data_IF_765166200113
#
_entry.id   IF_765166200113
#
_cell.length_a   1.000
_cell.length_b   1.000
_cell.length_c   1.000
_cell.angle_alpha   90.00
_cell.angle_beta   90.00
_cell.angle_gamma   90.00
#
_symmetry.space_group_name_H-M   'P 1'
#
loop_
_entity.id
_entity.type
_entity.pdbx_description
1 polymer ?
#
# COMPACT_ATOMS: atom_id res chain seq x y z
N UNK A 1 -63.90 -19.86 -15.86
CA UNK A 1 -63.44 -18.48 -16.47
C UNK A 1 -62.49 -18.19 -15.00
N UNK A 2 -61.19 -17.73 -14.97
CA UNK A 2 -60.59 -17.25 -13.67
C UNK A 2 -59.71 -16.25 -14.73
N UNK A 3 -59.84 -15.06 -14.05
CA UNK A 3 -58.73 -14.31 -14.61
C UNK A 3 -57.35 -13.93 -14.17
N UNK A 4 -56.43 -13.89 -14.59
CA UNK A 4 -55.11 -13.94 -14.37
C UNK A 4 -54.44 -12.41 -14.00
N UNK A 5 -54.36 -11.85 -12.67
CA UNK A 5 -53.64 -10.49 -12.26
C UNK A 5 -52.19 -10.47 -13.05
N UNK A 6 -52.26 -8.96 -13.64
CA UNK A 6 -50.76 -8.13 -14.37
C UNK A 6 -49.81 -8.08 -13.55
N UNK A 7 -49.37 -9.15 -12.92
CA UNK A 7 -48.19 -9.32 -12.13
C UNK A 7 -47.02 -9.61 -13.25
N UNK A 8 -46.77 -9.89 -14.20
CA UNK A 8 -45.87 -11.02 -14.58
C UNK A 8 -45.41 -10.13 -16.50
N UNK A 9 -45.91 -8.95 -16.40
CA UNK A 9 -45.37 -8.28 -17.41
C UNK A 9 -44.30 -7.55 -17.09
N UNK A 10 -43.01 -7.48 -16.60
CA UNK A 10 -42.31 -6.92 -16.14
C UNK A 10 -40.62 -7.00 -16.23
N UNK A 11 -40.69 -8.08 -16.82
CA UNK A 11 -39.35 -8.73 -17.68
C UNK A 11 -39.62 -8.43 -19.46
N UNK A 12 -37.93 -8.05 -19.25
CA UNK A 12 -37.16 -7.32 -20.62
C UNK A 12 -38.09 -6.17 -21.11
N UNK A 13 -37.16 -5.09 -20.46
CA UNK A 13 -36.66 -3.99 -21.83
C UNK A 13 -35.26 -3.38 -20.95
N UNK A 14 -34.03 -2.99 -21.70
CA UNK A 14 -33.18 -2.14 -21.56
C UNK A 14 -32.01 -2.17 -19.76
N UNK A 15 -31.20 -2.52 -20.51
CA UNK A 15 -30.16 -1.76 -21.03
C UNK A 15 -28.95 -2.11 -21.38
N UNK A 16 -28.39 -2.82 -22.51
CA UNK A 16 -27.21 -3.44 -22.89
C UNK A 16 -25.58 -1.82 -22.42
N UNK A 17 -25.25 -1.88 -21.57
CA UNK A 17 -24.32 -1.01 -21.80
C UNK A 17 -23.47 -1.04 -22.50
N UNK A 18 -22.86 -0.02 -23.56
CA UNK A 18 -21.55 -0.09 -24.22
C UNK A 18 -20.35 -0.08 -23.58
N UNK A 19 -19.35 -1.08 -24.05
CA UNK A 19 -17.95 -1.03 -23.31
C UNK A 19 -16.99 0.34 -23.39
N UNK A 20 -17.02 0.98 -22.33
CA UNK A 20 -16.09 2.10 -22.16
C UNK A 20 -14.93 1.87 -22.94
N UNK A 21 -14.18 2.36 -24.49
CA UNK A 21 -12.84 2.19 -24.64
C UNK A 21 -11.57 2.63 -23.89
N UNK A 22 -10.98 1.93 -23.04
CA UNK A 22 -9.75 2.10 -21.92
C UNK A 22 -9.08 2.49 -22.90
N UNK A 23 -8.66 4.37 -22.80
CA UNK A 23 -7.50 4.49 -23.70
C UNK A 23 -6.51 4.39 -23.19
N UNK A 24 -5.26 3.49 -23.50
CA UNK A 24 -4.20 3.21 -23.33
C UNK A 24 -3.08 4.58 -23.26
N UNK A 25 -2.99 5.17 -22.43
CA UNK A 25 -2.14 6.40 -21.85
C UNK A 25 -0.91 5.70 -21.65
N UNK A 26 0.21 5.63 -22.82
CA UNK A 26 1.44 5.08 -22.22
C UNK A 26 2.41 6.61 -22.01
N UNK A 27 2.69 6.04 -20.45
CA UNK A 27 3.01 7.22 -19.65
C UNK A 27 4.36 6.07 -19.85
N UNK A 28 5.28 7.38 -20.76
CA UNK A 28 6.62 6.99 -21.12
C UNK A 28 7.55 7.92 -20.06
N UNK A 29 7.34 6.83 -18.64
CA UNK A 29 8.78 7.17 -17.56
C UNK A 29 10.04 6.93 -18.35
N UNK A 30 11.23 8.34 -18.35
CA UNK A 30 12.79 7.65 -18.27
C UNK A 30 12.80 6.90 -17.36
N UNK A 31 13.38 5.61 -17.43
CA UNK A 31 14.04 5.03 -16.86
C UNK A 31 15.59 5.17 -16.55
N UNK A 32 15.63 5.78 -15.49
CA UNK A 32 17.12 6.51 -15.29
C UNK A 32 17.64 5.62 -13.87
N UNK A 33 17.90 4.22 -14.66
CA UNK A 33 19.40 3.26 -14.18
C UNK A 33 20.02 3.57 -13.63
N UNK A 34 20.93 4.10 -12.72
CA UNK A 34 21.80 4.41 -12.10
C UNK A 34 21.93 4.47 -10.69
N UNK A 35 21.39 2.96 -10.12
CA UNK A 35 21.46 2.47 -8.70
C UNK A 35 22.96 1.95 -8.47
N UNK A 36 24.16 3.13 -8.56
CA UNK A 36 24.83 2.92 -7.75
C UNK A 36 24.86 2.32 -6.54
N UNK A 37 24.75 1.01 -5.80
CA UNK A 37 25.08 0.64 -4.74
C UNK A 37 26.21 0.54 -4.06
N UNK A 38 26.43 2.18 -3.39
CA UNK A 38 26.99 2.21 -2.42
C UNK A 38 27.11 1.53 -1.28
N UNK A 39 27.92 0.31 -0.95
CA UNK A 39 27.82 -0.10 0.57
C UNK A 39 28.25 0.77 1.57
N UNK A 40 27.05 1.65 2.31
CA UNK A 40 26.62 2.04 3.17
C UNK A 40 27.98 1.60 4.34
N UNK A 41 29.29 2.16 4.26
CA UNK A 41 29.90 1.41 5.88
C UNK A 41 28.99 1.87 6.96
N UNK A 42 28.92 1.04 7.94
CA UNK A 42 28.06 1.29 9.18
C UNK A 42 28.91 2.12 9.56
N UNK A 43 28.29 3.42 10.06
CA UNK A 43 29.64 4.32 11.03
C UNK A 43 28.82 3.81 11.99
N UNK A 44 30.17 3.27 12.91
CA UNK A 44 29.55 3.12 14.17
C UNK A 44 28.93 4.29 15.24
N UNK A 45 28.06 3.81 16.07
CA UNK A 45 27.18 5.17 16.44
C UNK A 45 27.98 6.28 17.45
N UNK A 46 28.35 7.25 17.55
CA UNK A 46 29.01 8.10 18.01
C UNK A 46 28.70 7.74 19.73
N UNK A 47 29.99 7.62 20.42
CA UNK A 47 29.59 7.49 22.32
C UNK A 47 28.82 8.40 22.90
N UNK A 48 27.46 8.14 23.31
CA UNK A 48 26.20 8.81 23.95
C UNK A 48 25.15 9.13 23.01
N UNK A 49 25.58 8.80 21.52
CA UNK A 49 24.36 8.81 20.42
C UNK A 49 22.91 7.65 21.51
N UNK A 50 22.06 8.52 21.99
CA UNK A 50 21.18 7.81 22.19
C UNK A 50 20.07 7.76 21.05
N UNK A 51 19.95 6.70 20.20
CA UNK A 51 18.89 6.56 19.08
C UNK A 51 17.72 7.19 19.30
N UNK A 52 16.66 7.82 18.58
CA UNK A 52 15.45 8.85 18.34
C UNK A 52 14.48 7.87 19.05
N UNK A 53 14.88 6.75 18.59
CA UNK A 53 12.90 5.20 18.68
C UNK A 53 13.90 5.09 19.86
N UNK A 54 14.62 5.38 20.91
CA UNK A 54 14.85 4.94 22.41
C UNK A 54 13.96 5.88 23.01
N UNK A 55 12.42 4.85 23.75
CA UNK A 55 11.19 5.66 24.65
C UNK A 55 12.01 6.55 25.50
N UNK A 56 11.57 7.47 25.33
CA UNK A 56 11.98 8.46 26.75
C UNK A 56 11.23 7.86 28.13
N UNK A 57 11.83 7.46 29.11
CA UNK A 57 11.43 6.84 30.14
C UNK A 57 10.37 7.97 30.66
N UNK A 58 8.91 7.05 31.11
CA UNK A 58 8.07 8.53 31.61
C UNK A 58 8.35 8.40 33.05
N UNK A 59 7.85 9.88 33.53
CA UNK A 59 7.74 9.77 35.09
C UNK A 59 7.70 8.77 36.04
N UNK A 60 6.62 8.15 35.51
CA UNK A 60 5.99 6.81 36.11
C UNK A 60 7.07 5.54 36.40
N UNK A 61 7.69 5.66 34.81
CA UNK A 61 8.45 4.54 34.61
C UNK A 61 10.56 4.87 35.66
N UNK A 62 10.64 5.97 35.81
CA UNK A 62 11.33 6.48 36.43
C UNK A 62 11.47 6.57 38.03
N UNK A 63 10.19 6.50 38.60
CA UNK A 63 9.85 6.31 40.10
C UNK A 63 9.69 5.33 40.49
N UNK A 64 10.02 3.84 39.58
CA UNK A 64 9.96 2.45 39.51
C UNK A 64 8.98 2.31 41.70
N UNK A 65 7.77 1.73 41.19
CA UNK A 65 6.97 1.49 42.53
C UNK A 65 5.94 1.85 42.48
N UNK A 66 4.83 0.76 43.17
CA UNK A 66 3.46 1.11 43.22
C UNK A 66 3.55 2.53 44.42
N UNK A 67 2.78 3.57 44.13
CA UNK A 67 3.51 4.70 45.08
C UNK A 67 2.48 4.53 46.37
N UNK A 68 2.56 4.56 47.43
CA UNK A 68 2.14 4.68 48.66
C UNK A 68 1.27 5.80 48.61
N UNK A 69 2.19 7.18 48.32
CA UNK A 69 1.46 8.71 48.03
C UNK A 69 1.68 8.87 46.54
N UNK A 70 -0.01 9.45 45.88
CA UNK A 70 -0.06 9.61 44.32
C UNK A 70 0.35 11.20 44.56
N UNK A 71 0.18 12.02 45.60
CA UNK A 71 0.35 13.29 45.63
C UNK A 71 1.86 13.50 45.45
N UNK A 72 2.76 12.68 46.19
CA UNK A 72 4.24 12.89 46.00
C UNK A 72 4.79 12.87 44.40
N UNK A 73 4.30 13.16 43.36
CA UNK A 73 4.48 12.49 42.28
C UNK A 73 4.13 13.18 41.17
N UNK A 74 3.32 14.45 41.76
CA UNK A 74 3.08 15.21 40.94
C UNK A 74 2.27 15.73 39.73
N UNK A 75 1.82 14.15 40.28
CA UNK A 75 0.19 13.96 39.85
C UNK A 75 -1.14 15.10 40.20
N UNK A 76 -1.37 15.91 39.40
CA UNK A 76 -2.58 16.65 39.73
C UNK A 76 -3.73 15.64 39.37
N UNK A 77 -4.69 16.02 40.44
CA UNK A 77 -5.90 15.33 40.87
C UNK A 77 -6.89 14.76 41.93
N UNK A 78 -7.83 15.12 42.09
CA UNK A 78 -8.60 14.82 42.92
C UNK A 78 -9.18 13.14 42.98
N UNK A 79 -9.44 12.53 42.25
CA UNK A 79 -10.21 11.05 41.68
C UNK A 79 -9.27 9.96 41.63
N UNK A 80 -9.07 8.56 42.58
CA UNK A 80 -7.79 7.86 42.25
C UNK A 80 -8.32 7.03 41.23
N UNK A 81 -7.90 6.47 40.20
CA UNK A 81 -7.96 5.86 38.90
C UNK A 81 -7.25 4.72 39.15
N UNK A 82 -7.46 3.35 39.09
CA UNK A 82 -6.89 2.09 39.02
C UNK A 82 -7.28 1.45 37.91
N UNK A 83 -6.29 1.42 36.78
CA UNK A 83 -6.49 0.65 35.62
C UNK A 83 -5.60 -0.63 35.89
N UNK A 84 -6.54 -1.77 35.69
CA UNK A 84 -6.19 -3.06 36.00
C UNK A 84 -5.66 -3.70 34.42
N UNK A 85 -4.88 -4.44 34.16
CA UNK A 85 -4.42 -5.71 32.87
C UNK A 85 -4.53 -6.56 33.32
N UNK A 86 -4.87 -7.60 32.95
CA UNK A 86 -3.94 -9.02 33.91
C UNK A 86 -3.99 -8.78 35.47
N UNK A 87 -2.20 -9.35 35.62
CA UNK A 87 -1.84 -8.65 36.29
C UNK A 87 -1.10 -7.47 36.68
N UNK A 88 -1.40 -6.89 35.88
CA UNK A 88 -0.51 -5.42 36.20
C UNK A 88 -1.44 -4.64 36.43
N UNK A 89 -1.66 -3.32 37.58
CA UNK A 89 -2.14 -2.66 38.23
C UNK A 89 -1.39 -1.35 37.98
N UNK A 90 -1.84 -0.65 37.43
CA UNK A 90 -1.34 1.12 37.94
C UNK A 90 -2.57 2.08 38.00
N UNK A 91 -2.26 3.10 38.78
CA UNK A 91 -2.84 3.81 39.97
C UNK A 91 -2.69 5.55 39.40
N UNK A 92 -3.20 6.34 39.00
CA UNK A 92 -3.67 7.48 39.28
C UNK A 92 -4.63 8.36 39.30
N UNK A 93 -4.08 9.79 39.71
CA UNK A 93 -5.18 10.30 40.22
C UNK A 93 -6.29 11.38 38.75
N UNK A 94 -7.06 11.78 38.38
CA UNK A 94 -7.50 12.70 37.36
C UNK A 94 -8.33 13.52 37.91
N UNK A 95 -8.90 14.33 37.15
CA UNK A 95 -9.95 15.33 37.67
C UNK A 95 -11.38 14.83 36.95
N UNK A 96 -12.67 15.55 37.59
CA UNK A 96 -13.61 15.09 37.17
C UNK A 96 -13.84 15.89 35.57
N UNK A 97 -14.50 15.58 34.62
CA UNK A 97 -14.68 15.85 33.57
C UNK A 97 -13.51 15.19 32.28
N UNK A 98 -12.44 14.92 33.26
CA UNK A 98 -11.37 14.92 32.41
C UNK A 98 -11.62 13.37 31.33
N UNK A 99 -11.33 13.43 30.17
CA UNK A 99 -11.16 12.25 28.88
C UNK A 99 -10.60 11.43 29.65
N UNK A 100 -10.97 9.96 29.69
CA UNK A 100 -9.93 8.54 29.87
C UNK A 100 -9.26 8.56 28.98
N UNK A 101 -9.24 8.83 27.82
CA UNK A 101 -7.62 8.40 27.71
C UNK A 101 -6.57 9.16 27.56
N UNK A 102 -6.59 10.06 28.50
CA UNK A 102 -5.80 11.11 28.81
C UNK A 102 -5.27 10.46 29.92
N UNK A 103 -6.06 10.67 31.00
CA UNK A 103 -5.67 9.63 32.52
C UNK A 103 -4.89 8.29 31.77
N UNK A 104 -5.42 7.89 31.41
CA UNK A 104 -4.87 6.49 30.80
C UNK A 104 -3.47 6.81 30.04
N UNK A 105 -2.93 7.45 28.96
CA UNK A 105 -2.16 7.98 28.83
C UNK A 105 -0.96 8.44 30.13
N UNK A 106 -1.38 9.66 30.99
CA UNK A 106 -0.60 9.77 32.37
C UNK A 106 -0.64 8.95 33.02
N UNK A 107 -1.29 7.55 33.23
CA UNK A 107 -0.69 6.07 33.53
C UNK A 107 0.02 5.49 33.20
N UNK A 108 0.58 5.23 31.83
CA UNK A 108 1.40 5.12 30.74
C UNK A 108 0.38 3.44 30.74
N UNK A 109 -0.98 3.34 30.49
CA UNK A 109 -1.46 2.39 30.38
C UNK A 109 -2.07 2.43 29.04
N UNK A 110 -1.63 1.52 28.00
CA UNK A 110 -1.48 1.67 27.00
C UNK A 110 -3.06 0.90 26.31
N UNK A 111 -4.03 1.91 25.79
CA UNK A 111 -5.09 1.29 25.51
C UNK A 111 -5.28 1.71 23.75
N UNK A 112 -5.40 0.23 23.27
CA UNK A 112 -5.22 0.58 21.45
C UNK A 112 -7.05 1.37 21.26
N UNK A 113 -6.71 2.64 20.42
CA UNK A 113 -7.53 3.17 20.08
C UNK A 113 -7.47 2.87 18.38
N UNK A 114 -8.50 2.37 17.93
CA UNK A 114 -8.91 2.69 16.15
C UNK A 114 -9.71 3.97 15.80
N UNK A 115 -10.81 4.40 16.19
CA UNK A 115 -11.17 5.51 15.18
C UNK A 115 -11.60 6.61 16.58
N UNK A 116 -11.16 6.66 17.56
CA UNK A 116 -11.48 7.50 18.50
C UNK A 116 -12.77 8.23 18.80
N UNK A 117 -13.54 7.56 17.94
CA UNK A 117 -15.25 8.33 18.24
C UNK A 117 -16.50 6.82 18.58
N UNK A 118 -15.58 6.56 19.09
CA UNK A 118 -16.74 5.40 19.98
C UNK A 118 -17.44 4.58 18.96
N UNK A 119 -17.38 3.96 17.37
CA UNK A 119 -17.86 3.57 16.62
C UNK A 119 -17.26 1.94 16.53
N UNK A 120 -16.19 2.01 16.51
CA UNK A 120 -15.58 0.54 16.00
C UNK A 120 -15.11 -0.19 17.25
N UNK A 121 -15.65 0.25 18.70
CA UNK A 121 -15.45 -1.43 20.52
C UNK A 121 -14.09 -1.31 20.13
N UNK A 122 -12.84 -1.24 19.56
CA UNK A 122 -11.42 -1.46 19.48
C UNK A 122 -10.72 -1.46 21.15
N UNK A 123 -11.38 -0.04 21.30
CA UNK A 123 -10.91 0.53 22.96
C UNK A 123 -12.01 0.07 24.20
N UNK A 124 -12.44 -0.70 23.56
CA UNK A 124 -13.64 -1.19 24.88
C UNK A 124 -13.24 -1.54 26.47
N UNK A 125 -13.67 -0.71 27.57
CA UNK A 125 -13.16 -1.59 28.93
C UNK A 125 -14.40 -1.94 29.93
N UNK A 126 -13.97 -2.54 30.94
CA UNK A 126 -14.83 -2.62 32.17
C UNK A 126 -14.59 -1.81 33.04
N UNK A 127 -16.06 -1.03 33.43
CA UNK A 127 -15.78 -0.02 34.35
C UNK A 127 -16.69 -0.03 35.59
N UNK A 128 -16.57 -0.64 36.86
CA UNK A 128 -17.83 -0.49 37.64
C UNK A 128 -18.86 -1.62 37.29
N UNK A 129 -18.03 -2.74 36.55
CA UNK A 129 -19.39 -3.86 36.00
C UNK A 129 -19.92 -3.30 34.72
N UNK A 130 -19.80 -1.85 34.19
CA UNK A 130 -19.91 -1.84 32.84
C UNK A 130 -19.26 -1.72 31.34
N UNK A 131 -19.16 -2.16 30.34
CA UNK A 131 -18.34 -1.93 29.38
C UNK A 131 -18.60 -0.40 28.66
N UNK A 132 -17.39 0.30 28.66
CA UNK A 132 -17.52 1.30 28.01
C UNK A 132 -16.56 2.04 27.26
N UNK A 133 -16.24 2.91 26.39
CA UNK A 133 -15.60 3.25 25.00
C UNK A 133 -14.74 4.41 26.23
N UNK A 134 -13.85 4.10 26.43
CA UNK A 134 -12.75 5.24 27.05
C UNK A 134 -12.38 6.83 25.98
N UNK A 135 -12.73 5.81 24.66
CA UNK A 135 -12.10 7.24 23.72
C UNK A 135 -12.90 8.21 23.56
N UNK A 136 -14.15 8.33 23.62
CA UNK A 136 -14.84 9.04 24.50
C UNK A 136 -15.66 9.58 25.87
N UNK A 137 -15.95 8.62 26.41
CA UNK A 137 -15.75 8.95 27.75
C UNK A 137 -14.88 9.75 28.77
N UNK A 138 -15.68 10.40 29.91
CA UNK A 138 -15.35 10.90 30.60
C UNK A 138 -15.25 10.47 31.53
N UNK A 139 -14.32 11.23 33.04
CA UNK A 139 -14.26 10.22 34.12
C UNK A 139 -15.27 11.28 34.49
N UNK A 140 -16.10 10.59 35.46
CA UNK A 140 -17.17 10.99 36.17
C UNK A 140 -17.28 11.94 37.18
N UNK A 141 -17.76 13.03 37.85
CA UNK A 141 -17.56 13.88 39.14
C UNK A 141 -17.79 12.67 40.01
N UNK A 142 -17.42 12.56 41.06
CA UNK A 142 -17.73 11.35 41.99
C UNK A 142 -18.15 12.54 43.60
N UNK A 143 -18.88 12.13 44.71
CA UNK A 143 -19.51 13.32 45.32
C UNK A 143 -18.93 12.79 46.74
N UNK A 144 -18.21 12.04 47.03
CA UNK A 144 -17.02 12.08 48.50
C UNK A 144 -15.84 11.20 47.87
N UNK A 145 -14.94 11.47 48.57
CA UNK A 145 -13.55 11.63 48.57
C UNK A 145 -12.99 9.68 48.77
N UNK A 146 -14.16 9.49 50.12
CA UNK A 146 -14.03 8.21 50.47
C UNK A 146 -14.72 7.16 49.61
N UNK A 147 -15.21 7.53 48.19
CA UNK A 147 -15.95 6.34 47.14
C UNK A 147 -14.89 5.37 46.92
N UNK A 148 -15.01 4.39 46.70
CA UNK A 148 -13.98 3.40 46.07
C UNK A 148 -13.15 3.53 44.90
N UNK A 149 -12.10 3.15 44.23
CA UNK A 149 -11.55 3.97 43.57
C UNK A 149 -11.61 3.83 42.11
N UNK A 150 -11.75 4.38 41.30
CA UNK A 150 -12.45 4.24 39.95
C UNK A 150 -11.19 3.46 39.23
N UNK A 151 -12.27 2.21 39.10
CA UNK A 151 -11.53 0.64 38.46
C UNK A 151 -11.95 0.72 37.14
N UNK A 152 -10.89 0.54 36.27
CA UNK A 152 -10.84 0.31 34.62
C UNK A 152 -10.11 -0.74 34.19
N UNK A 153 -11.12 -2.12 33.99
CA UNK A 153 -10.80 -3.12 33.88
C UNK A 153 -10.27 -3.37 32.58
N UNK A 154 -8.71 -3.51 31.73
CA UNK A 154 -8.66 -3.25 29.95
C UNK A 154 -9.01 -5.44 29.87
N UNK A 155 -9.46 -5.19 28.58
CA UNK A 155 -9.21 -6.29 27.76
C UNK A 155 -7.60 -6.81 28.12
N UNK A 156 -7.58 -8.25 28.38
CA UNK A 156 -6.11 -8.35 28.39
C UNK A 156 -5.76 -8.48 26.34
N UNK A 157 -4.63 -8.13 25.72
CA UNK A 157 -4.42 -8.21 25.03
C UNK A 157 -3.64 -9.26 24.43
N UNK A 158 -4.61 -10.45 24.33
CA UNK A 158 -3.99 -11.71 24.14
C UNK A 158 -3.44 -12.07 22.85
N UNK A 159 -2.93 -10.46 22.55
CA UNK A 159 -1.84 -10.90 20.88
C UNK A 159 -0.47 -10.89 21.81
N UNK A 160 -0.72 -12.76 21.83
CA UNK A 160 0.60 -13.61 21.95
C UNK A 160 1.43 -13.10 20.98
N UNK A 161 2.52 -11.71 20.95
CA UNK A 161 3.82 -11.40 20.27
C UNK A 161 4.08 -13.07 20.29
N UNK A 162 3.77 -13.48 18.65
CA UNK A 162 4.61 -14.58 18.26
C UNK A 162 6.13 -13.70 18.07
N UNK A 163 6.77 -14.03 18.50
CA UNK A 163 8.44 -13.44 18.77
C UNK A 163 8.49 -13.43 17.53
N UNK A 164 8.63 -12.56 16.28
CA UNK A 164 9.45 -12.59 15.07
C UNK A 164 10.49 -13.34 14.52
N UNK A 165 10.93 -14.09 15.73
CA UNK A 165 11.74 -15.33 15.77
C UNK A 165 11.63 -16.19 14.84
N UNK A 166 10.05 -16.45 14.28
CA UNK A 166 9.64 -17.10 13.42
C UNK A 166 10.18 -17.29 12.17
N UNK A 167 9.76 -16.14 11.41
CA UNK A 167 9.58 -15.52 10.32
C UNK A 167 11.63 -15.39 9.73
N UNK A 168 12.84 -15.39 10.70
CA UNK A 168 13.82 -15.94 10.40
C UNK A 168 14.51 -16.69 10.13
N UNK A 169 13.98 -18.12 10.00
CA UNK A 169 14.50 -19.16 9.83
C UNK A 169 14.76 -19.46 8.81
N UNK A 170 15.74 -20.93 8.62
CA UNK A 170 16.56 -20.65 7.17
C UNK A 170 15.67 -20.83 6.00
N UNK A 171 15.31 -21.77 6.06
CA UNK A 171 14.36 -21.83 5.31
C UNK A 171 13.87 -20.64 4.52
N UNK A 172 13.21 -19.52 5.84
CA UNK A 172 12.94 -18.38 4.85
C UNK A 172 13.92 -17.91 4.26
N UNK A 173 15.11 -17.54 4.30
CA UNK A 173 16.09 -17.28 3.40
C UNK A 173 16.53 -18.43 2.02
N UNK A 174 16.12 -18.93 2.46
CA UNK A 174 16.43 -20.16 0.90
C UNK A 174 15.44 -19.77 0.18
N UNK A 175 13.73 -19.51 0.54
CA UNK A 175 12.98 -19.30 0.00
C UNK A 175 12.76 -18.06 -1.01
N UNK A 176 13.36 -16.81 -0.28
CA UNK A 176 13.40 -15.65 -0.22
C UNK A 176 14.19 -15.62 -1.74
N UNK A 177 15.71 -16.49 -1.52
CA UNK A 177 16.83 -16.46 -2.12
C UNK A 177 16.08 -17.10 -3.65
N UNK A 178 15.55 -18.10 -3.63
CA UNK A 178 15.05 -18.50 -4.34
C UNK A 178 13.64 -18.16 -5.33
N UNK A 179 13.12 -17.17 -5.16
CA UNK A 179 11.97 -16.27 -5.41
C UNK A 179 13.14 -15.21 -6.62
N UNK A 180 13.94 -14.45 -5.58
CA UNK A 180 14.61 -13.31 -6.42
C UNK A 180 15.73 -13.95 -7.70
N UNK A 181 16.02 -15.22 -6.98
CA UNK A 181 16.77 -16.01 -8.52
C UNK A 181 15.58 -16.16 -9.54
N UNK A 182 14.27 -16.83 -8.94
CA UNK A 182 13.50 -17.01 -10.45
C UNK A 182 13.26 -15.85 -11.13
N UNK A 183 12.94 -14.69 -10.28
CA UNK A 183 12.89 -13.42 -10.76
C UNK A 183 14.04 -13.11 -12.04
N UNK A 184 14.91 -12.95 -11.77
CA UNK A 184 16.03 -13.28 -12.51
C UNK A 184 16.14 -13.61 -13.73
N UNK A 185 16.12 -14.94 -13.44
CA UNK A 185 16.17 -16.43 -14.74
C UNK A 185 14.82 -15.46 -15.12
N UNK A 186 14.00 -15.69 -14.98
CA UNK A 186 12.97 -14.85 -16.03
C UNK A 186 13.01 -13.57 -16.69
N UNK A 187 13.63 -12.77 -16.32
CA UNK A 187 13.79 -11.75 -16.51
C UNK A 187 14.97 -12.08 -17.81
N UNK A 188 15.75 -12.73 -17.60
CA UNK A 188 16.96 -12.86 -19.03
C UNK A 188 16.71 -13.60 -19.79
N UNK A 189 15.11 -14.46 -19.76
CA UNK A 189 14.17 -15.11 -20.74
C UNK A 189 13.49 -14.49 -21.64
N UNK A 190 12.97 -13.70 -20.91
CA UNK A 190 12.13 -12.76 -21.64
C UNK A 190 12.53 -11.33 -22.37
N UNK A 191 14.14 -11.21 -22.12
CA UNK A 191 15.19 -10.45 -22.59
C UNK A 191 15.41 -11.23 -23.96
N UNK A 192 15.60 -12.50 -23.98
CA UNK A 192 16.43 -13.34 -25.12
C UNK A 192 14.88 -13.29 -25.89
N UNK A 193 13.73 -13.48 -26.10
CA UNK A 193 12.98 -13.53 -26.27
C UNK A 193 12.18 -12.19 -27.51
N UNK A 194 12.54 -11.32 -26.40
CA UNK A 194 12.38 -9.52 -27.16
C UNK A 194 13.38 -9.75 -27.83
N UNK A 195 14.54 -9.81 -28.21
CA UNK A 195 15.85 -10.01 -29.38
C UNK A 195 15.21 -10.25 -30.48
N UNK A 196 15.02 -11.55 -30.16
CA UNK A 196 14.26 -12.87 -31.43
C UNK A 196 13.36 -11.91 -31.94
N UNK A 197 12.51 -11.56 -31.26
CA UNK A 197 10.96 -10.61 -31.88
C UNK A 197 11.68 -9.17 -32.78
N UNK A 198 13.03 -8.82 -32.07
CA UNK A 198 13.47 -7.91 -32.50
C UNK A 198 14.31 -7.71 -33.86
N UNK A 199 14.71 -8.99 -33.91
CA UNK A 199 15.65 -9.43 -35.38
C UNK A 199 14.39 -9.86 -36.07
N UNK A 200 13.52 -10.62 -35.95
CA UNK A 200 12.54 -10.89 -36.56
C UNK A 200 11.80 -9.49 -37.55
N UNK A 201 11.50 -8.57 -36.91
CA UNK A 201 10.83 -7.04 -37.80
C UNK A 201 12.30 -6.47 -38.59
N UNK A 202 13.37 -7.01 -37.82
CA UNK A 202 14.40 -6.15 -38.57
C UNK A 202 14.45 -6.88 -39.84
N UNK A 203 14.22 -7.84 -40.14
CA UNK A 203 14.39 -9.21 -41.54
C UNK A 203 12.92 -9.15 -42.24
N UNK A 204 11.80 -8.84 -41.97
CA UNK A 204 10.53 -8.30 -42.60
C UNK A 204 10.50 -6.77 -42.72
N UNK A 205 11.00 -5.64 -42.41
CA UNK A 205 11.41 -4.47 -42.81
C UNK A 205 11.98 -4.41 -43.88
N UNK A 206 13.54 -4.89 -43.75
CA UNK A 206 14.41 -5.29 -44.92
C UNK A 206 14.13 -6.00 -46.35
N UNK A 207 12.75 -7.40 -45.88
CA UNK A 207 12.49 -7.60 -47.40
C UNK A 207 11.26 -6.93 -47.83
N UNK A 208 10.63 -5.53 -47.34
CA UNK A 208 9.45 -4.53 -47.67
C UNK A 208 10.41 -4.02 -48.10
N UNK A 209 11.59 -3.46 -47.56
CA UNK A 209 12.98 -2.41 -48.72
C UNK A 209 13.37 -2.64 -49.67
N UNK A 210 13.31 -4.37 -50.01
CA UNK A 210 14.14 -4.82 -51.11
C UNK A 210 12.86 -5.31 -51.93
N UNK A 211 11.90 -5.64 -51.53
CA UNK A 211 10.77 -5.84 -52.54
C UNK A 211 10.03 -4.03 -53.20
N UNK A 212 10.45 -3.14 -52.05
CA UNK A 212 9.53 -1.98 -52.62
C UNK A 212 10.77 -1.29 -53.88
N UNK A 213 12.41 -1.60 -53.76
CA UNK A 213 13.20 -1.12 -54.50
C UNK A 213 12.62 -1.85 -55.62
N UNK A 214 12.77 -3.00 -55.77
CA UNK A 214 11.92 -4.00 -56.97
C UNK A 214 11.34 -3.49 -57.93
N UNK A 215 10.27 -3.35 -57.50
CA UNK A 215 9.00 -3.02 -57.38
C UNK A 215 8.98 -1.49 -58.56
N UNK A 216 10.08 -0.58 -57.56
CA UNK A 216 10.36 0.89 -58.18
C UNK A 216 11.22 0.81 -59.56
N UNK A 217 11.68 -0.57 -59.37
CA UNK A 217 12.77 -0.64 -60.52
C UNK A 217 12.36 -0.98 -62.20
N UNK A 218 10.67 -1.82 -61.27
CA UNK A 218 10.82 -2.62 -62.67
C UNK A 218 9.35 -1.38 -63.07
N UNK A 219 8.83 0.04 -62.41
CA UNK A 219 8.28 0.63 -62.94
C UNK A 219 9.17 1.21 -63.75
N UNK A 220 10.56 1.97 -63.25
CA UNK A 220 11.09 2.68 -64.44
C UNK A 220 11.69 1.80 -65.31
N UNK A 221 11.53 0.79 -65.71
CA UNK A 221 11.87 0.14 -66.61
C UNK A 221 10.90 -0.16 -67.69
N UNK A 222 9.83 -0.39 -67.55
CA UNK A 222 8.35 0.02 -67.62
C UNK A 222 8.08 1.35 -68.63
N UNK A 223 8.58 2.45 -67.83
CA UNK A 223 8.38 3.95 -67.92
C UNK A 223 9.57 3.87 -69.51
N UNK A 224 10.50 3.64 -68.93
CA UNK A 224 11.96 3.78 -70.65
C UNK A 224 11.45 2.95 -71.37
N UNK A 225 10.57 1.77 -71.57
CA UNK A 225 10.42 0.71 -72.24
C UNK A 225 9.37 1.44 -72.79
N UNK A 226 8.05 2.65 -73.00
CA UNK A 226 7.24 2.88 -73.07
C UNK A 226 7.55 4.28 -73.77
N UNK A 227 8.52 4.80 -73.27
CA UNK A 227 9.74 6.11 -73.91
C UNK A 227 10.18 5.89 -75.30
N UNK A 228 10.63 4.69 -75.24
CA UNK A 228 11.87 4.55 -76.87
C UNK A 228 10.74 3.71 -77.53
N UNK A 229 9.35 2.99 -77.02
CA UNK A 229 8.29 2.67 -78.27
C UNK A 229 7.89 3.84 -78.62
N UNK A 230 7.62 5.21 -77.84
CA UNK A 230 6.99 6.31 -78.80
C UNK A 230 7.91 7.08 -79.61
N UNK A 231 9.32 7.16 -79.33
CA UNK A 231 10.15 7.98 -80.42
C UNK A 231 10.28 6.73 -81.89
N UNK A 232 10.33 4.86 -81.45
CA UNK A 232 10.35 4.31 -82.68
C UNK A 232 9.08 4.92 -83.29
N UNK A 233 8.04 4.69 -82.79
CA UNK A 233 6.21 4.92 -83.74
C UNK A 233 6.56 6.58 -83.97
N UNK A 234 7.13 7.64 -83.59
CA UNK A 234 7.50 9.00 -83.91
C UNK A 234 9.12 9.54 -85.17
N UNK A 235 9.42 8.94 -84.90
CA UNK A 235 10.89 8.49 -85.58
C UNK A 235 10.30 7.62 -87.35
N UNK A 236 9.77 6.67 -86.97
CA UNK A 236 8.96 5.41 -88.37
C UNK A 236 7.72 6.78 -89.24
N UNK A 237 7.50 7.74 -88.51
CA UNK A 237 6.89 8.82 -89.19
C UNK A 237 7.30 9.84 -90.10
N UNK A 238 8.58 10.13 -89.66
CA UNK A 238 9.29 11.09 -90.74
C UNK A 238 9.81 10.28 -91.76
N UNK A 239 9.93 9.41 -92.15
CA UNK A 239 10.86 8.41 -93.45
C UNK A 239 9.77 8.61 -94.57
N UNK A 240 8.18 8.66 -94.39
CA UNK A 240 7.29 8.72 -95.48
C UNK A 240 7.08 10.35 -96.68
N UNK A 241 8.24 11.39 -96.29
CA UNK A 241 8.01 11.80 -97.35
C UNK A 241 9.23 12.30 -98.24
N UNK A 242 8.53 11.77 -99.18
CA UNK A 242 9.51 11.24 -100.92
C UNK A 242 10.25 12.90 -101.18
#
# INVERSE_FOLDING_TARGET
MRSLSASEMLWLFCVLHPVSSFASHQLSVPFTSSSTTRLFATKEARPGYQPKWKKKATLAEQMGGTPSDLSQIGLKGDIPVVFQQGNVTKTTVAFAGQPLRDVATQAGQFIRYGCGKGECGTCECMVDGQWIRPCVVTVPPRASQDAPPYTVRLKEQTTKTVSSGKFYTARSFVLGFWNNLLGMVGFVKARRDAKRSWEERLEYEELIRVKTLEKRQARLERELAAKLKEEQASGSSSNLLP
#
